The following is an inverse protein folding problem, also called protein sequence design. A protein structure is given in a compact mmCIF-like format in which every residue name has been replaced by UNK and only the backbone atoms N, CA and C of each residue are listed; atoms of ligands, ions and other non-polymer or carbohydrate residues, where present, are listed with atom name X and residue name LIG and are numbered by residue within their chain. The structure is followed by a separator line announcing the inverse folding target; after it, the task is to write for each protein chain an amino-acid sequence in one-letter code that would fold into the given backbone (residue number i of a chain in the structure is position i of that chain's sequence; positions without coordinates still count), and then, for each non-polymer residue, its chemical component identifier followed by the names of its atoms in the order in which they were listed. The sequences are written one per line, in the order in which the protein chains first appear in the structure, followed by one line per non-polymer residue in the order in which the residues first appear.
data_IF_350552173429
#
_entry.id   IF_350552173429
#
_cell.length_a   1.000
_cell.length_b   1.000
_cell.length_c   1.000
_cell.angle_alpha   90.00
_cell.angle_beta   90.00
_cell.angle_gamma   90.00
#
_symmetry.space_group_name_H-M   'P 1'
#
loop_
_entity.id
_entity.type
_entity.pdbx_description
1 polymer ?
#
# COMPACT_ATOMS: atom_id res chain seq x y z
N UNK A 1 -29.63 -10.03 -7.87
CA UNK A 1 -28.63 -9.42 -7.28
C UNK A 1 -28.32 -9.62 -5.98
N UNK A 2 -26.71 -9.91 -5.47
CA UNK A 2 -26.39 -10.57 -4.60
C UNK A 2 -25.87 -9.50 -4.05
N UNK A 3 -26.06 -8.61 -2.81
CA UNK A 3 -25.24 -8.05 -1.58
C UNK A 3 -24.34 -8.91 -1.00
N UNK A 4 -23.36 -8.64 -1.01
CA UNK A 4 -22.72 -9.25 0.24
C UNK A 4 -22.56 -8.79 1.53
N UNK A 5 -23.02 -7.84 1.41
CA UNK A 5 -22.92 -6.73 3.66
C UNK A 5 -24.67 -7.62 4.04
N UNK A 6 -25.52 -7.83 3.04
CA UNK A 6 -26.85 -8.65 3.39
C UNK A 6 -26.62 -9.16 4.59
N UNK A 7 -26.27 -9.40 5.97
CA UNK A 7 -26.05 -10.36 6.81
C UNK A 7 -27.42 -11.40 6.79
N UNK A 8 -28.17 -11.25 6.24
CA UNK A 8 -29.97 -11.80 6.47
C UNK A 8 -29.65 -13.00 5.01
N UNK A 9 -29.39 -12.80 4.26
CA UNK A 9 -29.21 -13.43 2.76
C UNK A 9 -28.91 -15.08 3.42
N UNK A 10 -29.33 -15.81 2.77
CA UNK A 10 -28.90 -17.27 2.91
C UNK A 10 -27.53 -17.75 2.48
N UNK A 11 -27.24 -17.88 3.37
CA UNK A 11 -25.72 -18.32 3.10
C UNK A 11 -24.27 -16.99 3.49
N UNK A 12 -24.87 -16.03 4.19
CA UNK A 12 -24.19 -15.50 4.70
C UNK A 12 -23.11 -15.47 5.67
N UNK A 13 -22.10 -15.19 5.67
CA UNK A 13 -20.65 -15.90 6.47
C UNK A 13 -20.06 -14.40 6.81
N UNK A 14 -19.94 -13.64 8.21
CA UNK A 14 -18.98 -13.06 8.30
C UNK A 14 -17.70 -13.27 8.50
N UNK A 15 -16.84 -14.37 8.09
CA UNK A 15 -15.55 -14.88 7.84
C UNK A 15 -15.77 -15.84 7.52
N UNK A 16 -14.43 -15.42 6.42
CA UNK A 16 -14.06 -16.71 5.45
C UNK A 16 -12.26 -16.93 6.13
N UNK A 17 -12.10 -18.47 5.19
CA UNK A 17 -11.11 -18.65 5.52
C UNK A 17 -9.61 -18.00 4.77
N UNK A 18 -8.90 -18.27 5.04
CA UNK A 18 -7.55 -17.48 4.43
C UNK A 18 -7.30 -18.12 3.17
N UNK A 19 -7.56 -19.12 3.12
CA UNK A 19 -7.50 -20.02 1.36
C UNK A 19 -8.76 -19.69 0.51
N UNK A 20 -9.86 -19.35 1.25
CA UNK A 20 -11.11 -19.07 0.44
C UNK A 20 -10.83 -17.17 0.64
N UNK A 21 -10.57 -16.67 0.89
CA UNK A 21 -9.72 -15.38 0.34
C UNK A 21 -8.92 -15.08 -0.43
N UNK A 22 -7.37 -15.85 -0.19
CA UNK A 22 -6.57 -16.10 -1.17
C UNK A 22 -7.30 -16.40 -2.74
N UNK A 23 -8.23 -17.36 -2.85
CA UNK A 23 -9.33 -18.02 -4.14
C UNK A 23 -9.74 -16.56 -4.71
N UNK A 24 -10.68 -15.71 -3.85
CA UNK A 24 -11.60 -14.69 -4.28
C UNK A 24 -10.54 -13.25 -4.52
N UNK A 25 -9.03 -13.16 -3.79
CA UNK A 25 -7.76 -12.52 -4.20
C UNK A 25 -7.27 -12.73 -5.90
N UNK A 26 -7.10 -13.81 -5.82
CA UNK A 26 -6.60 -14.56 -7.53
C UNK A 26 -7.43 -14.46 -8.12
N UNK A 27 -8.83 -14.77 -8.40
CA UNK A 27 -9.78 -14.56 -8.84
C UNK A 27 -10.30 -13.20 -9.50
N UNK A 28 -9.76 -12.08 -8.94
CA UNK A 28 -10.22 -10.70 -9.02
C UNK A 28 -9.20 -10.28 -9.87
N UNK A 29 -7.67 -10.59 -9.42
CA UNK A 29 -6.83 -10.54 -9.94
C UNK A 29 -6.17 -10.93 -11.31
N UNK A 30 -6.91 -12.02 -11.52
CA UNK A 30 -7.36 -12.76 -13.15
C UNK A 30 -7.97 -12.54 -13.75
N UNK A 31 -8.88 -11.62 -13.36
CA UNK A 31 -10.10 -10.85 -14.09
C UNK A 31 -9.97 -8.95 -14.32
N UNK A 32 -9.35 -8.10 -13.35
CA UNK A 32 -8.78 -7.04 -13.75
C UNK A 32 -6.79 -7.12 -14.57
N UNK A 33 -6.68 -8.28 -14.36
CA UNK A 33 -5.06 -8.26 -15.08
C UNK A 33 -4.26 -7.20 -14.61
N UNK A 34 -4.56 -6.77 -13.38
CA UNK A 34 -3.84 -5.57 -12.46
C UNK A 34 -3.73 -6.22 -11.14
N UNK A 35 -2.51 -6.16 -10.55
CA UNK A 35 -1.99 -6.47 -9.16
C UNK A 35 -2.47 -5.23 -8.40
N UNK A 36 -2.56 -4.03 -8.73
CA UNK A 36 -3.04 -2.62 -7.99
C UNK A 36 -4.89 -2.50 -7.65
N UNK A 37 -5.41 -3.81 -8.13
CA UNK A 37 -6.78 -3.62 -8.21
C UNK A 37 -7.00 -2.50 -8.58
N UNK A 38 -6.57 -1.34 -9.64
CA UNK A 38 -6.59 -0.62 -10.43
C UNK A 38 -6.94 1.32 -9.26
N UNK A 39 -5.92 0.98 -8.04
CA UNK A 39 -5.43 1.57 -6.82
C UNK A 39 -5.01 2.57 -7.39
N UNK A 40 -3.64 2.29 -8.09
CA UNK A 40 -2.63 3.14 -8.72
C UNK A 40 -2.79 3.68 -9.76
N UNK A 41 -3.98 3.89 -10.19
CA UNK A 41 -4.60 4.82 -11.46
C UNK A 41 -4.67 3.74 -12.43
N UNK A 42 -4.36 4.63 -13.48
CA UNK A 42 -3.91 4.27 -15.25
C UNK A 42 -3.11 3.74 -15.85
N UNK A 43 -1.79 3.06 -14.57
CA UNK A 43 -0.88 2.01 -15.24
C UNK A 43 -1.55 0.81 -14.46
N UNK A 44 -1.81 -0.39 -15.11
CA UNK A 44 -2.13 -2.06 -14.68
C UNK A 44 -0.29 -2.44 -14.66
N UNK A 45 -0.34 -2.75 -13.19
CA UNK A 45 0.48 -3.70 -12.90
C UNK A 45 0.14 -5.14 -13.39
N UNK A 46 0.92 -5.39 -14.28
CA UNK A 46 0.71 -6.77 -14.83
C UNK A 46 0.64 -7.96 -13.53
N UNK A 47 0.10 -9.06 -13.36
CA UNK A 47 0.20 -10.17 -12.97
C UNK A 47 1.60 -10.57 -12.80
N UNK A 48 2.60 -10.81 -11.57
CA UNK A 48 3.47 -11.23 -11.31
C UNK A 48 4.53 -10.19 -11.45
N UNK A 49 4.33 -8.82 -11.50
CA UNK A 49 5.19 -7.72 -10.83
C UNK A 49 5.45 -7.73 -9.97
N UNK A 50 5.01 -7.85 -8.37
CA UNK A 50 5.12 -8.20 -7.29
C UNK A 50 6.40 -9.07 -7.16
N UNK A 51 5.69 -10.29 -7.61
CA UNK A 51 6.73 -11.34 -7.66
C UNK A 51 8.18 -11.16 -8.10
N UNK A 52 8.05 -10.49 -9.30
CA UNK A 52 9.75 -10.07 -9.87
C UNK A 52 10.51 -8.98 -8.82
N UNK A 53 9.69 -7.84 -8.57
CA UNK A 53 10.34 -7.32 -7.70
C UNK A 53 10.80 -7.90 -6.19
N UNK A 54 10.20 -8.78 -5.90
CA UNK A 54 10.11 -9.78 -5.11
C UNK A 54 11.77 -10.59 -4.99
N UNK A 55 12.37 -10.62 -6.33
CA UNK A 55 13.60 -11.71 -6.94
C UNK A 55 14.50 -10.24 -6.88
N UNK A 56 13.84 -9.12 -7.05
CA UNK A 56 15.20 -8.46 -7.29
C UNK A 56 15.94 -8.12 -5.86
N UNK A 57 14.87 -8.11 -4.72
CA UNK A 57 15.14 -7.79 -3.45
C UNK A 57 15.51 -8.94 -2.82
N UNK A 58 15.86 -10.16 -3.11
CA UNK A 58 15.76 -11.45 -2.26
C UNK A 58 17.22 -11.57 -1.58
N UNK A 59 18.04 -10.75 -2.05
CA UNK A 59 19.67 -10.68 -2.09
C UNK A 59 19.52 -9.52 -1.07
N UNK A 60 19.03 -8.91 -0.65
CA UNK A 60 19.16 -7.73 -0.02
C UNK A 60 19.92 -7.94 1.21
N UNK A 61 20.92 -7.10 1.70
CA UNK A 61 21.71 -7.30 3.10
C UNK A 61 20.63 -6.53 4.27
N UNK A 62 20.17 -5.26 3.66
CA UNK A 62 19.11 -4.84 4.90
C UNK A 62 18.17 -4.35 4.30
N UNK A 63 17.20 -3.71 4.74
CA UNK A 63 15.96 -3.23 4.32
C UNK A 63 16.26 -1.91 3.53
N UNK A 64 17.02 -0.74 4.20
CA UNK A 64 17.73 0.18 2.81
C UNK A 64 18.01 -0.22 1.87
N UNK A 65 18.65 -1.32 1.33
CA UNK A 65 19.13 -1.47 0.11
C UNK A 65 17.52 -2.49 -0.34
N UNK A 66 16.91 -2.91 0.33
CA UNK A 66 15.64 -3.65 -0.58
C UNK A 66 14.48 -2.17 -1.08
N UNK A 67 14.35 -1.51 -0.46
CA UNK A 67 13.72 -0.75 -0.33
C UNK A 67 14.44 0.33 -1.79
N UNK A 68 15.79 0.41 -1.97
CA UNK A 68 16.28 1.09 -2.82
C UNK A 68 16.00 0.53 -3.89
N UNK A 69 15.80 -0.98 -4.15
CA UNK A 69 16.34 -1.51 -4.98
C UNK A 69 14.52 -1.81 -5.68
N UNK A 70 13.75 -1.59 -4.80
CA UNK A 70 12.49 -2.14 -4.71
C UNK A 70 11.97 -0.63 -6.01
N UNK A 71 12.60 0.87 -5.36
CA UNK A 71 12.41 2.03 -5.86
C UNK A 71 12.85 1.91 -7.43
N UNK A 72 13.96 1.24 -7.32
CA UNK A 72 14.58 1.38 -9.23
C UNK A 72 13.59 0.31 -9.80
N UNK A 73 13.62 -0.66 -9.83
CA UNK A 73 12.47 -1.57 -10.05
C UNK A 73 10.95 -1.10 -10.60
N UNK A 74 10.26 -0.50 -9.85
CA UNK A 74 9.17 0.34 -9.75
C UNK A 74 9.36 1.43 -11.10
N UNK A 75 10.74 2.50 -10.99
CA UNK A 75 11.06 3.63 -12.10
C UNK A 75 11.47 3.10 -12.80
N UNK A 76 12.06 1.27 -13.00
CA UNK A 76 12.12 1.06 -14.60
C UNK A 76 11.14 0.42 -15.18
N UNK A 77 10.22 0.31 -14.55
CA UNK A 77 9.16 -0.79 -15.14
C UNK A 77 7.86 0.24 -15.00
N UNK A 78 7.39 1.05 -14.15
CA UNK A 78 6.36 1.84 -14.73
C UNK A 78 6.66 3.13 -14.61
N UNK A 79 5.85 4.27 -15.13
CA UNK A 79 5.68 5.79 -15.36
C UNK A 79 6.50 6.40 -13.87
N UNK A 80 6.89 7.68 -14.40
CA UNK A 80 7.23 8.03 -13.23
C UNK A 80 6.33 8.40 -11.97
N UNK A 81 5.00 8.64 -12.38
CA UNK A 81 4.09 8.88 -11.40
C UNK A 81 3.46 7.67 -10.96
N UNK A 82 3.79 6.48 -11.00
CA UNK A 82 4.04 5.41 -9.68
C UNK A 82 4.99 5.40 -9.28
N UNK A 83 5.59 5.95 -7.86
CA UNK A 83 6.63 5.89 -7.43
C UNK A 83 6.68 5.66 -5.88
N UNK A 84 7.51 4.60 -5.35
CA UNK A 84 7.70 4.17 -4.24
C UNK A 84 9.29 5.24 -4.14
N UNK A 85 9.28 6.52 -3.47
CA UNK A 85 10.50 7.05 -3.50
C UNK A 85 10.71 7.28 -1.35
N UNK A 86 12.25 7.25 -1.83
CA UNK A 86 13.11 6.89 -0.59
C UNK A 86 13.52 8.48 0.23
N UNK A 87 14.04 8.64 1.53
CA UNK A 87 14.75 9.69 1.38
C UNK A 87 15.46 9.07 2.59
N UNK A 88 16.19 8.76 3.12
CA UNK A 88 17.51 8.62 4.18
C UNK A 88 18.24 9.72 4.68
N UNK A 89 18.03 9.61 5.90
CA UNK A 89 18.98 10.81 6.80
C UNK A 89 19.30 9.89 7.72
N UNK A 90 20.92 10.29 8.75
CA UNK A 90 20.72 10.15 9.60
C UNK A 90 19.87 9.91 11.28
N UNK A 91 18.70 11.06 10.87
CA UNK A 91 17.91 11.13 12.27
C UNK A 91 16.44 9.91 11.53
N UNK A 92 16.08 9.77 10.13
CA UNK A 92 14.99 9.39 9.88
C UNK A 92 15.32 8.48 8.63
N UNK A 93 14.36 7.57 8.31
CA UNK A 93 13.87 7.27 7.22
C UNK A 93 12.43 7.67 6.39
N UNK A 94 12.29 8.07 5.02
CA UNK A 94 11.11 8.37 4.99
C UNK A 94 11.11 7.42 3.88
N UNK A 95 9.76 6.86 3.40
CA UNK A 95 9.38 6.34 2.18
C UNK A 95 7.99 6.96 1.89
N UNK A 96 7.96 7.14 0.79
CA UNK A 96 6.33 7.84 -0.14
C UNK A 96 6.08 6.55 -1.21
N UNK A 97 4.86 6.81 -1.45
CA UNK A 97 4.15 6.36 -2.66
C UNK A 97 3.39 8.07 -3.22
N UNK A 98 3.89 7.40 -4.41
CA UNK A 98 3.02 8.36 -5.85
C UNK A 98 1.25 7.83 -5.94
N UNK A 99 0.38 8.47 -5.44
CA UNK A 99 -0.54 8.10 -6.14
C UNK A 99 -1.25 9.22 -7.66
N UNK A 100 -1.57 8.42 -8.60
CA UNK A 100 -1.93 8.82 -9.66
C UNK A 100 -2.99 9.21 -9.92
N UNK A 101 -4.09 9.11 -8.86
CA UNK A 101 -5.51 9.67 -9.24
C UNK A 101 -6.19 11.19 -8.41
N UNK A 102 -6.08 11.55 -9.52
CA UNK A 102 -6.54 13.08 -9.32
C UNK A 102 -8.32 13.64 -9.26
N UNK A 103 -9.11 12.15 -8.90
CA UNK A 103 -10.47 12.26 -9.34
C UNK A 103 -11.61 12.41 -8.20
N UNK A 104 -11.19 12.31 -6.38
CA UNK A 104 -11.56 12.71 -5.99
C UNK A 104 -11.35 12.55 -4.39
N UNK A 105 -11.03 13.59 -3.81
CA UNK A 105 -9.88 14.31 -2.75
C UNK A 105 -10.07 13.13 -1.47
N UNK A 106 -11.34 12.16 -1.21
CA UNK A 106 -11.50 11.62 -0.27
C UNK A 106 -11.02 10.03 -0.50
N UNK A 107 -11.09 10.04 -1.88
CA UNK A 107 -10.76 8.65 -2.54
C UNK A 107 -9.31 8.33 -2.76
N UNK A 108 -8.73 9.56 -3.15
CA UNK A 108 -6.87 9.67 -2.95
C UNK A 108 -6.50 9.47 -1.57
N UNK A 109 -7.16 10.18 -0.75
CA UNK A 109 -6.32 9.56 0.93
C UNK A 109 -6.77 8.24 1.01
N UNK A 110 -7.47 7.66 0.61
CA UNK A 110 -8.05 6.10 1.26
C UNK A 110 -6.95 5.35 0.34
N UNK A 111 -6.47 5.75 -1.11
CA UNK A 111 -5.75 4.87 -2.20
C UNK A 111 -4.20 5.37 -1.31
N UNK A 112 -3.81 6.26 -1.13
CA UNK A 112 -2.88 6.90 -0.68
C UNK A 112 -2.25 5.83 0.64
N UNK A 113 -3.24 5.69 1.75
CA UNK A 113 -3.56 5.17 3.20
C UNK A 113 -2.94 3.33 2.76
N UNK A 114 -4.03 3.06 2.19
CA UNK A 114 -3.45 1.97 1.31
C UNK A 114 -2.71 1.05 1.18
N UNK A 115 -2.06 2.17 0.19
CA UNK A 115 -0.67 1.78 -0.41
C UNK A 115 0.64 2.11 0.40
N UNK A 116 0.73 2.81 1.49
CA UNK A 116 1.31 2.99 2.36
C UNK A 116 1.33 1.79 3.48
N UNK A 117 0.33 1.91 3.76
CA UNK A 117 0.20 0.37 4.93
C UNK A 117 0.09 -1.22 4.47
N UNK A 118 0.34 -1.07 3.01
CA UNK A 118 0.91 -2.64 2.51
C UNK A 118 2.34 -2.21 2.41
N UNK A 119 3.04 -1.16 2.13
CA UNK A 119 4.55 -1.24 2.39
C UNK A 119 5.03 -1.11 3.77
N UNK A 120 4.11 -0.60 4.47
CA UNK A 120 4.20 -1.28 5.80
C UNK A 120 4.74 -1.99 6.71
N UNK A 121 3.66 -2.87 6.53
CA UNK A 121 3.23 -4.56 6.59
C UNK A 121 4.45 -5.18 5.57
N UNK A 122 4.54 -5.04 4.58
CA UNK A 122 5.66 -5.73 3.78
C UNK A 122 7.54 -5.29 4.41
N UNK A 123 7.45 -4.37 4.98
CA UNK A 123 8.66 -4.20 4.98
C UNK A 123 8.53 -4.82 6.79
N UNK A 124 7.89 -4.48 7.56
CA UNK A 124 7.58 -5.79 8.57
C UNK A 124 7.81 -7.09 8.97
N UNK A 125 7.53 -7.17 7.73
CA UNK A 125 7.38 -8.99 6.94
C UNK A 125 8.77 -9.30 6.72
N UNK A 126 9.71 -8.16 5.80
CA UNK A 126 10.90 -8.49 5.04
C UNK A 126 11.82 -8.48 6.26
N UNK A 127 11.59 -7.97 7.63
CA UNK A 127 12.42 -7.09 8.83
C UNK A 127 11.87 -8.72 10.29
N UNK A 128 11.38 -9.43 9.77
CA UNK A 128 10.95 -10.67 10.58
C UNK A 128 9.84 -9.83 12.19
N UNK A 129 9.75 -8.57 11.82
CA UNK A 129 9.06 -8.07 13.01
C UNK A 129 8.45 -6.70 12.60
N UNK A 130 7.30 -6.12 13.68
CA UNK A 130 6.72 -5.06 13.28
C UNK A 130 7.93 -3.79 13.50
N UNK A 131 8.01 -2.60 12.05
CA UNK A 131 8.42 -1.66 12.25
C UNK A 131 7.56 -0.59 12.83
N UNK A 132 8.07 0.19 13.85
CA UNK A 132 7.30 0.87 14.66
C UNK A 132 7.28 2.91 13.37
N UNK A 133 6.48 3.33 13.52
CA UNK A 133 6.42 4.55 12.47
C UNK A 133 6.43 5.83 13.48
N UNK A 134 6.83 6.73 13.44
CA UNK A 134 7.56 7.69 14.09
C UNK A 134 5.56 8.73 13.68
N UNK A 135 5.49 8.46 12.48
CA UNK A 135 4.30 9.52 11.78
C UNK A 135 4.12 9.10 10.61
N UNK A 136 2.64 9.68 10.36
CA UNK A 136 2.70 9.40 8.45
C UNK A 136 1.85 10.45 7.80
N UNK A 137 2.19 11.24 6.96
CA UNK A 137 1.89 12.39 6.23
C UNK A 137 0.93 11.79 5.36
N UNK A 138 0.21 12.42 5.01
CA UNK A 138 -1.45 12.43 3.79
C UNK A 138 -1.74 13.63 3.02
N UNK A 139 -1.38 13.90 1.90
CA UNK A 139 -1.56 14.90 1.08
C UNK A 139 -3.24 15.36 1.20
N UNK A 140 -4.01 14.18 1.04
CA UNK A 140 -5.50 14.90 0.88
C UNK A 140 -6.10 15.10 2.18
N UNK A 141 -7.12 16.13 2.48
CA UNK A 141 -7.74 16.66 3.60
C UNK A 141 -8.29 15.48 4.60
N UNK A 142 -8.03 15.98 5.82
CA UNK A 142 -8.38 15.21 6.93
C UNK A 142 -10.04 14.56 6.72
N UNK A 143 -9.98 13.42 6.48
CA UNK A 143 -11.57 12.68 6.35
C UNK A 143 -12.75 12.71 7.67
N UNK A 144 -13.67 12.45 7.78
CA UNK A 144 -14.32 12.50 8.74
C UNK A 144 -13.98 11.61 10.07
N UNK A 145 -13.82 10.46 9.50
CA UNK A 145 -13.49 9.08 10.52
C UNK A 145 -11.29 9.18 10.56
N UNK A 146 -10.89 10.25 11.05
CA UNK A 146 -9.16 10.53 11.21
C UNK A 146 -8.57 9.19 12.30
N UNK A 147 -9.63 9.25 12.99
CA UNK A 147 -9.10 8.32 13.84
C UNK A 147 -9.01 6.98 13.55
N UNK A 148 -9.53 6.51 12.89
CA UNK A 148 -8.98 4.97 11.64
C UNK A 148 -7.71 4.92 11.31
N UNK A 149 -7.17 6.27 10.68
CA UNK A 149 -6.11 5.97 10.03
C UNK A 149 -4.61 6.07 11.35
N UNK A 150 -4.87 6.63 12.32
CA UNK A 150 -4.08 6.68 13.32
C UNK A 150 -4.24 4.85 13.93
N UNK A 151 -4.75 4.43 14.10
CA UNK A 151 -4.90 2.51 14.56
C UNK A 151 -4.76 2.28 13.63
N UNK A 152 -4.79 2.22 12.08
CA UNK A 152 -4.29 1.47 11.02
C UNK A 152 -2.69 1.39 10.91
N UNK A 153 -2.46 3.14 11.41
CA UNK A 153 -0.74 3.02 11.13
C UNK A 153 0.03 2.70 12.86
N UNK A 154 -0.87 2.67 13.89
CA UNK A 154 -0.10 2.88 14.92
C UNK A 154 0.55 4.40 15.49
N UNK A 155 0.29 5.39 14.55
CA UNK A 155 1.02 6.39 15.13
C UNK A 155 0.43 7.63 14.33
N UNK A 156 0.64 8.95 15.05
CA UNK A 156 0.00 10.22 14.69
C UNK A 156 0.09 9.90 13.00
N UNK A 157 -1.07 10.67 12.49
CA UNK A 157 -1.37 10.53 11.05
C UNK A 157 -1.75 12.32 11.15
N UNK A 158 -0.87 12.77 9.78
CA UNK A 158 -1.15 14.07 9.46
C UNK A 158 -2.06 14.43 8.21
N UNK A 159 -2.68 15.21 7.67
CA UNK A 159 -3.53 15.15 6.62
C UNK A 159 -3.23 16.37 6.10
N UNK A 160 -3.59 17.21 4.64
CA UNK A 160 -2.69 18.00 4.06
C UNK A 160 -1.87 18.55 3.89
N UNK A 161 -0.52 17.54 3.43
CA UNK A 161 0.48 17.63 3.73
C UNK A 161 1.42 17.52 2.41
N UNK A 162 2.30 17.84 2.09
CA UNK A 162 2.86 18.28 0.73
C UNK A 162 2.98 16.79 -0.06
N UNK A 163 3.19 15.72 1.07
CA UNK A 163 3.61 14.17 -0.14
C UNK A 163 2.79 13.51 1.29
N UNK A 164 2.91 12.22 0.56
CA UNK A 164 2.27 10.92 1.13
C UNK A 164 3.20 10.40 1.73
N UNK A 165 3.74 10.02 2.75
CA UNK A 165 5.12 9.50 3.22
C UNK A 165 4.49 8.79 4.42
N UNK A 166 6.15 7.68 4.93
CA UNK A 166 5.89 7.17 6.06
C UNK A 166 7.01 7.40 6.87
N UNK A 167 7.19 7.70 7.90
CA UNK A 167 8.36 8.49 8.82
C UNK A 167 9.13 6.89 9.64
N UNK A 168 9.60 7.00 9.87
CA UNK A 168 10.52 5.76 10.34
C UNK A 168 11.81 6.10 11.41
N UNK A 169 11.75 5.42 12.35
CA UNK A 169 13.66 5.32 13.27
C UNK A 169 14.24 5.04 12.64
#
# INVERSE_FOLDING_TARGET
DFDPLDESAPGYRPHISAMQYSRVYQQVLQLLQDETFGVAGSELAAPGAFKMMCYCIISCRNLGQAIQRMAEFYRTFFDERSQLYTNFSEQYARVGYRTLRRDAEAREVLAAAYGLSLWHRFFGWLCGRPLDLKRVDLRGPAPGRADKYERLFGCPVYFGQASDLLYFD
#
